data_IF_346142368482
#
_entry.id   IF_346142368482
#
_cell.length_a   1.000
_cell.length_b   1.000
_cell.length_c   1.000
_cell.angle_alpha   90.00
_cell.angle_beta   90.00
_cell.angle_gamma   90.00
#
_symmetry.space_group_name_H-M   'P 1'
#
loop_
_entity.id
_entity.type
_entity.pdbx_description
1 polymer ?
#
# COMPACT_ATOMS: atom_id res chain seq x y z
N UNK A 1 2.85 -9.57 -6.51
CA UNK A 1 2.03 -8.50 -6.05
C UNK A 1 2.14 -7.22 -6.14
N UNK A 2 1.05 -6.29 -6.15
CA UNK A 2 1.26 -4.89 -5.81
C UNK A 2 0.99 -4.13 -4.16
N UNK A 3 1.42 -3.22 -4.11
CA UNK A 3 1.05 -2.73 -2.56
C UNK A 3 1.71 -0.81 -2.98
N UNK A 4 0.83 -0.53 -1.84
CA UNK A 4 0.28 1.35 -1.88
C UNK A 4 1.40 2.01 -0.96
N UNK A 5 2.22 3.00 -1.37
CA UNK A 5 2.99 3.40 -0.48
C UNK A 5 2.92 5.24 -0.99
N UNK A 6 3.08 5.90 0.41
CA UNK A 6 2.78 7.41 0.05
C UNK A 6 4.33 8.09 0.21
N UNK A 7 4.71 9.15 0.18
CA UNK A 7 5.92 9.96 -0.21
C UNK A 7 7.09 9.66 0.63
N UNK A 8 6.64 8.97 1.62
CA UNK A 8 7.19 8.65 3.19
C UNK A 8 7.27 7.29 2.93
N UNK A 9 7.15 6.74 1.87
CA UNK A 9 7.53 5.52 2.37
C UNK A 9 6.54 4.04 3.06
N UNK A 10 6.12 5.13 3.34
CA UNK A 10 5.03 4.50 4.59
C UNK A 10 3.94 3.59 3.44
N UNK A 11 3.86 2.37 4.19
CA UNK A 11 2.61 0.96 3.04
C UNK A 11 1.50 1.23 3.95
N UNK A 12 0.38 0.89 2.75
CA UNK A 12 -0.98 0.83 3.02
C UNK A 12 -0.94 -0.72 4.15
N UNK A 13 -1.63 -0.62 4.58
CA UNK A 13 -2.29 -1.71 5.48
C UNK A 13 -3.63 -2.07 5.68
N UNK A 14 -4.05 -3.32 6.01
CA UNK A 14 -4.96 -3.66 6.01
C UNK A 14 -6.41 -3.05 6.76
N UNK A 15 -5.97 -2.30 7.76
CA UNK A 15 -6.35 -1.17 8.42
C UNK A 15 -6.84 -0.17 8.26
N UNK A 16 -5.87 0.25 6.77
CA UNK A 16 -6.41 1.94 5.93
C UNK A 16 -5.19 2.51 6.58
N UNK A 17 -4.36 2.29 7.53
CA UNK A 17 -3.53 3.50 7.58
C UNK A 17 -2.06 2.82 7.38
N UNK A 18 -0.92 4.25 7.36
CA UNK A 18 0.27 3.99 6.48
C UNK A 18 1.13 3.65 7.23
N UNK A 19 1.85 2.58 7.80
CA UNK A 19 3.21 2.54 8.71
C UNK A 19 4.43 2.72 7.72
N UNK A 20 5.78 2.80 8.58
CA UNK A 20 6.92 3.11 7.74
C UNK A 20 7.02 1.41 7.71
N UNK A 21 7.11 0.87 8.30
CA UNK A 21 6.96 -0.77 7.73
C UNK A 21 6.22 -1.96 7.97
N UNK A 22 6.31 -3.19 6.91
CA UNK A 22 5.52 -4.43 7.53
C UNK A 22 5.40 -4.54 8.85
N UNK A 23 3.72 -4.39 9.24
CA UNK A 23 3.57 -4.50 10.68
C UNK A 23 2.88 -5.83 11.23
N UNK A 24 3.44 -6.69 10.39
CA UNK A 24 2.86 -8.31 10.10
C UNK A 24 3.24 -9.08 11.69
N UNK A 25 4.35 -8.28 12.11
CA UNK A 25 4.70 -8.96 13.65
C UNK A 25 3.73 -8.48 14.77
N UNK A 26 2.90 -7.65 14.40
CA UNK A 26 1.50 -7.03 14.94
C UNK A 26 0.63 -7.68 14.80
N UNK A 27 0.46 -8.35 14.19
CA UNK A 27 -1.05 -9.03 13.77
C UNK A 27 -1.70 -8.28 12.68
N UNK A 28 -0.76 -7.14 11.89
CA UNK A 28 -1.34 -6.51 10.90
C UNK A 28 -0.82 -6.85 9.38
N UNK A 29 -1.23 -6.82 8.56
CA UNK A 29 -0.69 -7.29 7.03
C UNK A 29 -0.46 -5.80 5.88
N UNK A 30 0.17 -6.24 5.52
CA UNK A 30 0.30 -4.98 4.66
C UNK A 30 -0.65 -5.50 3.15
N UNK A 31 -1.76 -4.16 2.47
CA UNK A 31 -2.53 -4.40 1.93
C UNK A 31 -1.51 -4.83 0.37
N UNK A 32 -1.66 -6.38 -0.21
CA UNK A 32 -1.25 -6.62 -1.29
C UNK A 32 -2.45 -7.15 -2.27
N UNK A 33 -2.24 -6.24 -3.47
CA UNK A 33 -3.56 -6.77 -4.71
C UNK A 33 -2.32 -7.86 -5.49
N UNK A 34 -3.23 -8.63 -6.06
CA UNK A 34 -3.11 -9.47 -7.61
C UNK A 34 -2.48 -8.87 -8.84
N UNK A 35 -3.72 -7.88 -8.85
CA UNK A 35 -4.04 -6.93 -10.10
C UNK A 35 -3.26 -6.11 -9.90
N UNK A 36 -2.88 -5.34 -10.86
CA UNK A 36 -2.41 -3.54 -10.84
C UNK A 36 -3.60 -2.61 -10.85
N UNK A 37 -4.56 -3.41 -11.73
CA UNK A 37 -6.07 -2.54 -11.61
C UNK A 37 -6.73 -2.18 -10.61
N UNK A 38 -6.73 -3.13 -9.78
CA UNK A 38 -7.06 -3.43 -8.26
C UNK A 38 -6.40 -2.44 -7.72
N UNK A 39 -4.80 -2.47 -7.42
CA UNK A 39 -4.06 -1.43 -6.94
C UNK A 39 -4.22 -0.17 -7.17
N UNK A 40 -4.07 0.47 -8.51
CA UNK A 40 -4.83 1.07 -9.15
C UNK A 40 -5.54 2.13 -8.45
N UNK A 41 -7.16 1.16 -8.40
CA UNK A 41 -8.17 1.93 -7.92
C UNK A 41 -8.14 1.94 -6.33
N UNK A 42 -7.83 1.60 -5.67
CA UNK A 42 -7.44 1.82 -4.01
C UNK A 42 -6.67 2.81 -4.50
N UNK A 43 -5.40 3.11 -5.02
CA UNK A 43 -4.68 4.38 -5.06
C UNK A 43 -5.43 5.14 -5.07
N UNK A 44 -6.16 5.68 -6.15
CA UNK A 44 -7.28 6.57 -6.69
C UNK A 44 -7.64 6.84 -5.01
N UNK A 45 -8.70 6.14 -4.46
CA UNK A 45 -9.15 6.41 -3.87
C UNK A 45 -8.96 6.59 -2.47
N UNK A 46 -6.98 6.22 -1.85
CA UNK A 46 -6.70 6.92 -1.03
C UNK A 46 -6.21 8.14 -1.47
N UNK A 47 -5.79 8.78 -2.76
CA UNK A 47 -5.53 9.62 -2.96
C UNK A 47 -6.48 10.88 -2.81
N UNK A 48 -7.67 10.35 -2.85
CA UNK A 48 -8.76 11.39 -2.58
C UNK A 48 -8.45 11.63 -0.91
N UNK A 49 -8.50 10.51 -0.19
CA UNK A 49 -8.56 10.63 1.15
C UNK A 49 -7.37 11.62 1.89
N UNK A 50 -6.34 11.42 1.26
CA UNK A 50 -4.98 11.99 1.58
C UNK A 50 -4.45 12.97 0.55
N UNK A 51 -4.65 13.84 0.49
CA UNK A 51 -4.34 14.68 -1.11
C UNK A 51 -3.21 15.20 -1.25
N UNK A 52 -2.76 15.29 0.28
CA UNK A 52 -1.31 16.19 0.72
C UNK A 52 -0.20 14.61 0.34
N UNK A 53 -0.83 13.87 -0.05
CA UNK A 53 0.43 12.76 -0.12
C UNK A 53 0.79 12.15 -1.46
N UNK A 54 1.66 12.15 -2.69
CA UNK A 54 2.19 11.28 -3.56
C UNK A 54 1.94 9.90 -3.33
N UNK A 55 0.90 9.07 -3.60
CA UNK A 55 0.68 7.94 -3.59
C UNK A 55 1.22 7.28 -4.83
N UNK A 56 1.83 5.78 -4.56
CA UNK A 56 2.09 5.40 -5.72
C UNK A 56 2.19 3.80 -5.17
N UNK A 57 2.33 2.87 -6.61
CA UNK A 57 2.09 1.71 -6.43
C UNK A 57 3.48 1.09 -6.58
N UNK A 58 3.80 -0.35 -5.96
CA UNK A 58 5.23 -0.95 -6.25
C UNK A 58 4.98 -2.79 -6.27
N UNK A 59 5.30 -3.04 -7.24
CA UNK A 59 5.43 -4.30 -7.49
C UNK A 59 6.45 -5.26 -6.79
N UNK A 60 5.55 -6.13 -5.72
CA UNK A 60 6.60 -6.77 -4.95
C UNK A 60 6.36 -8.03 -5.71
N UNK A 61 8.02 -8.23 -5.57
CA UNK A 61 8.57 -9.59 -6.23
C UNK A 61 9.01 -10.91 -5.51
N UNK A 62 8.72 -11.74 -5.55
CA UNK A 62 9.02 -12.99 -4.81
C UNK A 62 10.25 -13.22 -5.72
N UNK A 63 11.34 -13.61 -4.10
CA UNK A 63 12.56 -14.39 -4.77
C UNK A 63 12.60 -15.52 -4.00
N UNK A 64 13.31 -16.25 -4.75
CA UNK A 64 13.73 -17.99 -4.17
C UNK A 64 15.21 -17.88 -4.74
#
# INVERSE_FOLDING_TARGET
>A
MYYIVNDNNSILHSNGVFYCCAMSGYGLQPSLYKRKSNAERKCAEMQKKYPQWTLRIVEQRKRY
#
